data_IF_655032572787
#
_entry.id   IF_655032572787
#
_cell.length_a   1.000
_cell.length_b   1.000
_cell.length_c   1.000
_cell.angle_alpha   90.00
_cell.angle_beta   90.00
_cell.angle_gamma   90.00
#
_symmetry.space_group_name_H-M   'P 1'
#
loop_
_entity.id
_entity.type
_entity.pdbx_description
1 polymer ?
#
# COMPACT_ATOMS: atom_id res chain seq x y z
N UNK A 1 13.78 65.90 -27.20
CA UNK A 1 14.55 65.22 -27.72
C UNK A 1 14.69 63.61 -27.07
N UNK A 2 13.99 62.65 -27.70
CA UNK A 2 14.38 61.70 -28.87
C UNK A 2 15.70 61.14 -27.94
N UNK A 3 15.86 59.78 -27.76
CA UNK A 3 15.51 58.53 -28.60
C UNK A 3 15.77 56.96 -27.53
N UNK A 4 14.83 56.07 -27.77
CA UNK A 4 13.96 55.09 -28.47
C UNK A 4 13.22 53.93 -27.28
N UNK A 5 12.71 53.14 -27.87
CA UNK A 5 12.22 51.61 -27.42
C UNK A 5 12.68 50.73 -28.22
N UNK A 6 12.93 49.68 -27.34
CA UNK A 6 12.95 48.38 -28.41
C UNK A 6 12.99 46.80 -27.82
N UNK A 7 11.74 46.12 -27.73
CA UNK A 7 11.65 44.64 -27.50
C UNK A 7 12.45 43.81 -28.12
N UNK A 8 12.47 42.58 -27.44
CA UNK A 8 13.22 41.40 -28.29
C UNK A 8 13.27 40.50 -27.77
N UNK A 9 12.84 40.17 -26.67
CA UNK A 9 13.38 38.46 -25.89
C UNK A 9 12.80 37.49 -26.21
N UNK A 10 11.76 37.78 -26.55
CA UNK A 10 10.63 36.22 -26.87
C UNK A 10 10.07 35.68 -28.15
N UNK A 11 10.74 36.26 -29.14
CA UNK A 11 10.69 35.26 -29.91
C UNK A 11 12.19 34.40 -30.36
N UNK A 12 12.91 34.14 -29.69
CA UNK A 12 14.14 33.37 -30.17
C UNK A 12 13.98 32.10 -29.84
N UNK A 13 13.19 31.60 -28.80
CA UNK A 13 12.65 30.39 -28.09
C UNK A 13 12.07 29.89 -29.19
N UNK A 14 11.04 29.82 -29.77
CA UNK A 14 9.76 29.54 -30.36
C UNK A 14 10.49 29.26 -31.98
N UNK A 15 11.32 29.76 -32.05
CA UNK A 15 12.35 29.58 -33.75
C UNK A 15 13.12 28.09 -33.65
N UNK A 16 13.72 28.00 -32.40
CA UNK A 16 14.25 26.61 -32.19
C UNK A 16 13.77 25.30 -32.26
N UNK A 17 12.46 25.16 -31.83
CA UNK A 17 11.90 24.19 -31.90
C UNK A 17 11.13 23.80 -33.48
N UNK A 18 10.94 24.19 -33.97
CA UNK A 18 10.80 23.85 -35.49
C UNK A 18 11.89 23.46 -36.23
N UNK A 19 12.59 23.74 -36.28
CA UNK A 19 13.97 23.06 -37.01
C UNK A 19 14.47 21.86 -36.59
N UNK A 20 14.43 21.07 -35.45
CA UNK A 20 14.58 19.81 -35.13
C UNK A 20 13.22 18.93 -35.89
N UNK A 21 12.17 19.45 -35.63
CA UNK A 21 10.91 18.80 -36.03
C UNK A 21 11.25 17.82 -37.33
N UNK A 22 11.48 18.95 -38.46
CA UNK A 22 11.79 18.95 -40.02
C UNK A 22 12.77 18.04 -39.90
N UNK A 23 14.26 17.62 -39.11
CA UNK A 23 15.09 16.56 -39.30
C UNK A 23 14.67 14.92 -39.44
N UNK A 24 13.62 14.69 -38.55
CA UNK A 24 12.97 13.22 -38.11
C UNK A 24 12.27 12.91 -39.29
N UNK A 25 11.85 13.42 -40.07
CA UNK A 25 10.99 12.96 -41.15
C UNK A 25 11.69 12.63 -42.42
N UNK A 26 12.77 13.28 -42.28
CA UNK A 26 13.45 12.14 -43.57
C UNK A 26 14.70 11.04 -43.44
N UNK A 27 14.58 11.08 -42.24
CA UNK A 27 15.31 9.66 -41.93
C UNK A 27 14.41 8.07 -41.95
N UNK A 28 12.63 8.31 -42.20
CA UNK A 28 11.69 7.41 -42.13
C UNK A 28 11.55 7.09 -43.31
N UNK A 29 11.94 7.28 -44.63
CA UNK A 29 11.62 7.37 -45.92
C UNK A 29 12.59 6.52 -46.65
N UNK A 30 13.90 6.28 -46.56
CA UNK A 30 15.05 5.76 -47.40
C UNK A 30 15.06 4.51 -46.93
N UNK A 31 14.71 3.18 -46.17
CA UNK A 31 14.78 2.11 -45.89
C UNK A 31 13.69 0.76 -46.43
N UNK A 32 13.41 1.12 -47.21
CA UNK A 32 12.24 0.46 -48.10
C UNK A 32 12.73 -0.56 -49.15
N UNK A 33 13.50 -1.22 -49.37
CA UNK A 33 13.99 -1.59 -50.80
C UNK A 33 15.19 -3.40 -50.30
N UNK A 34 14.91 -4.29 -50.46
CA UNK A 34 15.45 -5.17 -50.67
C UNK A 34 15.99 -5.84 -49.29
N UNK A 35 16.24 -7.47 -48.80
CA UNK A 35 15.96 -8.62 -49.77
C UNK A 35 15.12 -9.57 -49.00
N UNK A 36 13.80 -10.29 -49.61
CA UNK A 36 13.84 -11.68 -49.17
C UNK A 36 14.53 -13.04 -49.56
N UNK A 37 15.27 -13.42 -48.79
CA UNK A 37 15.11 -14.70 -49.11
C UNK A 37 15.20 -16.16 -48.73
N UNK A 38 14.02 -17.03 -49.04
CA UNK A 38 13.37 -18.15 -48.59
C UNK A 38 14.33 -19.64 -49.18
N UNK A 39 13.67 -20.63 -48.31
CA UNK A 39 14.01 -21.70 -48.19
C UNK A 39 15.17 -22.28 -47.61
N UNK A 40 15.63 -23.58 -47.03
CA UNK A 40 14.78 -25.21 -47.90
C UNK A 40 13.84 -25.69 -46.52
N UNK A 41 12.77 -26.26 -46.73
CA UNK A 41 12.18 -27.11 -46.36
C UNK A 41 12.54 -28.83 -46.57
N UNK A 42 13.02 -29.30 -45.19
CA UNK A 42 14.28 -30.35 -44.83
C UNK A 42 12.59 -31.66 -45.05
N UNK A 43 13.34 -32.49 -45.95
CA UNK A 43 12.09 -33.91 -46.36
C UNK A 43 12.35 -34.69 -44.38
N UNK A 44 10.65 -34.93 -44.71
CA UNK A 44 11.09 -36.01 -43.29
C UNK A 44 11.00 -37.57 -44.07
N UNK A 45 12.53 -37.83 -43.85
CA UNK A 45 12.64 -39.33 -43.79
C UNK A 45 12.37 -40.01 -42.46
N UNK A 46 11.84 -41.49 -42.46
CA UNK A 46 11.40 -42.05 -41.21
C UNK A 46 12.97 -43.17 -41.49
N UNK A 47 13.68 -43.31 -40.44
CA UNK A 47 15.26 -43.64 -40.23
C UNK A 47 15.23 -44.34 -38.48
N UNK A 48 15.01 -45.91 -38.79
CA UNK A 48 15.07 -46.39 -37.40
C UNK A 48 16.39 -46.48 -36.66
N UNK A 49 17.04 -46.20 -36.38
CA UNK A 49 17.97 -46.27 -35.28
C UNK A 49 18.16 -46.60 -33.66
N UNK A 50 18.43 -47.92 -33.47
CA UNK A 50 18.36 -48.44 -32.40
C UNK A 50 20.00 -47.93 -31.36
N UNK A 51 20.01 -47.44 -30.42
CA UNK A 51 21.14 -46.32 -29.79
C UNK A 51 20.69 -46.30 -28.44
N UNK A 52 21.03 -47.11 -27.46
CA UNK A 52 20.75 -46.24 -26.13
C UNK A 52 21.96 -45.53 -25.40
N UNK A 53 21.13 -43.94 -24.98
CA UNK A 53 21.97 -43.14 -24.83
C UNK A 53 21.37 -43.06 -22.70
N UNK A 54 21.94 -43.49 -21.83
CA UNK A 54 21.60 -43.59 -19.96
C UNK A 54 21.33 -42.48 -19.98
N UNK A 55 20.53 -41.39 -19.70
CA UNK A 55 20.36 -40.07 -19.25
C UNK A 55 20.46 -40.27 -17.86
N UNK A 56 21.36 -39.80 -17.30
CA UNK A 56 21.64 -39.22 -16.01
C UNK A 56 20.81 -38.02 -15.72
N UNK A 57 19.84 -38.03 -16.01
CA UNK A 57 18.72 -37.01 -15.59
C UNK A 57 18.68 -36.57 -14.16
N UNK A 58 18.86 -35.87 -13.41
CA UNK A 58 19.02 -35.68 -11.99
C UNK A 58 17.26 -35.35 -11.43
N UNK A 59 17.25 -36.73 -11.19
CA UNK A 59 15.61 -37.22 -10.31
C UNK A 59 15.67 -36.09 -9.48
N UNK A 60 14.70 -34.86 -9.43
CA UNK A 60 14.09 -34.23 -8.25
C UNK A 60 12.62 -34.77 -7.69
N UNK A 61 13.17 -34.99 -6.23
CA UNK A 61 12.16 -35.76 -5.43
C UNK A 61 10.96 -34.78 -6.05
N UNK A 62 10.22 -35.33 -6.34
CA UNK A 62 8.52 -35.63 -6.70
C UNK A 62 8.21 -35.34 -5.45
N UNK A 63 7.86 -34.29 -4.69
CA UNK A 63 7.62 -33.83 -3.01
C UNK A 63 5.81 -34.61 -3.55
N UNK A 64 5.31 -35.02 -3.13
CA UNK A 64 3.98 -35.79 -3.13
C UNK A 64 3.48 -34.10 -2.68
N UNK A 65 2.89 -33.59 -2.89
CA UNK A 65 1.95 -32.64 -2.43
C UNK A 65 1.32 -32.93 -0.84
N UNK A 66 1.19 -32.74 0.27
CA UNK A 66 1.09 -32.71 1.67
C UNK A 66 -0.71 -33.05 1.18
N UNK A 67 -1.20 -34.36 1.63
CA UNK A 67 -2.51 -34.18 1.54
C UNK A 67 -3.59 -32.62 2.27
N UNK A 68 -4.40 -32.65 1.16
CA UNK A 68 -4.70 -31.42 2.13
C UNK A 68 -5.09 -31.63 3.18
N UNK A 69 -4.66 -30.84 4.04
CA UNK A 69 -4.94 -30.62 5.78
C UNK A 69 -6.76 -30.85 5.81
N UNK A 70 -7.31 -31.63 6.42
CA UNK A 70 -8.91 -31.66 6.71
C UNK A 70 -9.49 -30.07 6.66
N UNK A 71 -10.13 -29.81 5.83
CA UNK A 71 -11.07 -28.06 5.59
C UNK A 71 -11.14 -27.75 7.45
N UNK A 72 -10.67 -26.63 7.57
CA UNK A 72 -11.03 -26.41 8.53
C UNK A 72 -12.68 -25.43 8.66
N UNK A 73 -13.38 -26.65 9.22
CA UNK A 73 -14.64 -26.39 9.29
C UNK A 73 -15.28 -25.60 10.43
N UNK A 74 -14.76 -24.98 11.06
CA UNK A 74 -14.75 -23.84 12.36
C UNK A 74 -15.37 -22.65 11.47
N UNK A 75 -16.62 -21.87 11.88
CA UNK A 75 -16.85 -20.75 11.74
C UNK A 75 -15.72 -19.69 12.28
N UNK A 76 -15.70 -18.82 11.18
CA UNK A 76 -14.29 -17.99 11.22
C UNK A 76 -14.62 -17.13 12.71
N UNK A 77 -14.20 -17.00 14.11
CA UNK A 77 -15.02 -16.87 14.71
C UNK A 77 -14.20 -15.35 15.25
N UNK A 78 -13.14 -14.48 14.58
CA UNK A 78 -12.46 -13.34 14.08
C UNK A 78 -11.75 -12.92 15.51
N UNK A 79 -11.49 -13.73 16.06
CA UNK A 79 -10.82 -13.77 17.57
C UNK A 79 -9.21 -13.73 17.58
N UNK A 80 -9.17 -12.18 18.04
CA UNK A 80 -7.42 -11.65 17.48
C UNK A 80 -6.58 -12.69 17.86
N UNK A 81 -4.92 -13.12 17.33
CA UNK A 81 -4.37 -13.59 17.47
C UNK A 81 -3.37 -13.11 18.34
N UNK A 82 -3.11 -14.49 19.77
CA UNK A 82 -2.44 -14.27 20.65
C UNK A 82 -1.11 -13.82 20.79
N UNK A 83 -0.33 -12.77 20.41
CA UNK A 83 1.25 -12.58 20.44
C UNK A 83 1.60 -11.99 20.98
N UNK A 84 3.26 -12.09 21.80
CA UNK A 84 3.31 -11.17 22.45
C UNK A 84 4.27 -9.89 21.72
N UNK A 85 5.21 -9.24 22.61
CA UNK A 85 5.49 -7.89 21.90
C UNK A 85 6.60 -8.99 21.34
N UNK A 86 7.41 -8.21 19.95
CA UNK A 86 8.75 -8.41 19.29
C UNK A 86 9.49 -8.08 20.24
N UNK A 87 10.67 -9.13 20.89
CA UNK A 87 12.05 -9.11 21.54
C UNK A 87 12.93 -7.97 20.71
N UNK A 88 13.41 -6.79 21.64
CA UNK A 88 14.03 -5.82 21.02
C UNK A 88 13.13 -4.47 20.71
N UNK A 89 12.31 -4.48 20.93
CA UNK A 89 11.16 -3.40 20.96
C UNK A 89 11.22 -2.25 22.26
N UNK A 90 11.68 -1.20 21.79
CA UNK A 90 12.29 -0.07 23.25
C UNK A 90 10.96 0.72 23.10
N UNK A 91 10.96 1.41 24.35
CA UNK A 91 9.52 1.99 25.00
C UNK A 91 9.58 3.26 24.07
N UNK A 92 9.12 2.80 22.86
CA UNK A 92 8.25 4.17 22.27
C UNK A 92 10.20 5.10 21.59
N UNK A 93 10.79 4.56 21.59
CA UNK A 93 11.90 4.88 20.99
C UNK A 93 12.65 4.31 19.41
N UNK A 94 11.52 3.98 18.28
CA UNK A 94 11.73 3.40 17.20
C UNK A 94 12.98 4.00 16.36
N UNK A 95 13.24 2.82 15.77
CA UNK A 95 14.20 3.20 14.33
C UNK A 95 13.51 3.08 13.19
N UNK A 96 13.95 3.66 12.70
CA UNK A 96 13.02 3.25 10.78
C UNK A 96 14.36 3.19 10.15
N UNK A 97 14.30 2.08 8.85
CA UNK A 97 15.22 2.30 7.67
C UNK A 97 14.31 2.86 6.40
N UNK A 98 14.40 4.26 6.31
CA UNK A 98 14.65 5.08 4.97
C UNK A 98 15.55 5.16 3.73
N UNK A 99 14.70 4.53 2.40
CA UNK A 99 15.89 4.94 1.28
C UNK A 99 15.17 6.63 0.77
N UNK A 100 16.87 7.37 0.79
CA UNK A 100 15.96 8.34 0.40
C UNK A 100 16.07 8.59 -1.43
N UNK A 101 14.33 9.11 -1.70
CA UNK A 101 14.15 9.46 -2.88
C UNK A 101 14.56 10.45 -4.14
N UNK A 102 14.25 10.27 -5.46
CA UNK A 102 15.08 11.40 -5.78
C UNK A 102 14.54 13.07 -5.58
N UNK A 103 15.18 13.79 -5.85
CA UNK A 103 14.53 15.28 -5.06
C UNK A 103 14.35 15.55 -3.37
N UNK A 104 14.47 14.55 -2.60
CA UNK A 104 14.06 14.86 -1.39
C UNK A 104 15.32 15.22 -0.76
N UNK A 105 15.21 16.18 0.49
CA UNK A 105 16.48 16.23 1.02
C UNK A 105 16.19 15.92 3.08
N UNK A 106 16.93 16.25 3.44
CA UNK A 106 16.98 16.20 5.22
C UNK A 106 15.98 16.19 6.13
N UNK A 107 15.47 17.90 5.52
CA UNK A 107 14.65 18.47 6.23
C UNK A 107 13.26 18.40 5.84
N UNK A 108 12.63 17.85 4.33
CA UNK A 108 11.79 17.05 4.06
C UNK A 108 11.39 15.68 4.36
N UNK A 109 12.81 14.97 4.68
CA UNK A 109 12.77 13.66 5.16
C UNK A 109 12.28 13.74 6.97
N UNK A 110 13.07 14.75 7.42
CA UNK A 110 12.95 14.87 9.30
C UNK A 110 11.26 15.32 9.48
N UNK A 111 10.46 16.11 8.47
CA UNK A 111 9.13 16.91 8.34
C UNK A 111 8.24 15.57 8.27
N UNK A 112 8.21 14.38 7.39
CA UNK A 112 7.77 13.38 6.95
C UNK A 112 7.88 12.58 8.34
N UNK A 113 8.81 12.14 8.52
CA UNK A 113 8.75 11.38 9.60
C UNK A 113 8.86 11.91 11.26
N UNK A 114 8.77 13.37 11.10
CA UNK A 114 8.32 13.79 12.74
C UNK A 114 9.81 13.98 13.66
N UNK A 115 11.10 13.77 13.57
CA UNK A 115 12.11 14.25 13.79
C UNK A 115 12.37 15.59 13.36
N UNK A 116 13.88 15.97 14.04
CA UNK A 116 15.13 16.74 13.52
C UNK A 116 16.02 16.65 12.69
N UNK A 117 16.54 17.24 11.99
CA UNK A 117 17.34 17.23 11.00
C UNK A 117 18.61 16.97 12.16
N UNK A 118 18.46 17.33 12.93
CA UNK A 118 20.28 17.00 13.74
C UNK A 118 19.84 15.51 14.76
N UNK A 119 18.87 14.73 14.52
CA UNK A 119 18.53 13.48 15.40
C UNK A 119 18.48 12.93 13.64
N UNK A 120 18.32 12.92 12.83
CA UNK A 120 18.86 12.05 11.63
C UNK A 120 20.42 12.04 11.25
N UNK A 121 20.77 13.20 11.66
CA UNK A 121 22.51 13.59 10.90
C UNK A 121 23.14 12.57 12.46
N UNK A 122 22.93 12.59 13.25
CA UNK A 122 23.12 11.88 14.66
C UNK A 122 23.12 10.36 14.00
N UNK A 123 22.11 10.17 13.92
CA UNK A 123 21.58 8.48 14.03
C UNK A 123 22.54 7.78 12.94
N UNK A 124 22.81 8.65 11.52
CA UNK A 124 23.71 8.11 10.81
C UNK A 124 25.01 8.79 10.25
N UNK A 125 25.54 8.94 11.46
CA UNK A 125 26.80 9.98 11.36
C UNK A 125 27.42 10.91 10.36
N UNK A 126 26.04 11.56 9.68
CA UNK A 126 26.33 12.23 8.60
C UNK A 126 27.37 13.72 9.21
N UNK A 127 27.56 14.40 8.23
CA UNK A 127 28.53 15.67 9.12
C UNK A 127 28.00 16.90 8.46
N UNK A 128 26.50 16.60 7.59
CA UNK A 128 25.65 17.88 7.31
C UNK A 128 24.41 17.56 6.90
N UNK A 129 23.52 17.99 6.51
CA UNK A 129 22.19 17.91 5.89
C UNK A 129 21.95 17.37 4.52
N UNK A 130 23.12 18.26 3.73
CA UNK A 130 23.39 18.21 2.82
C UNK A 130 23.82 16.97 1.49
N UNK A 131 24.85 15.98 2.58
CA UNK A 131 25.79 14.98 2.37
C UNK A 131 24.96 13.63 1.54
N UNK A 132 23.43 13.88 2.09
CA UNK A 132 22.68 12.66 1.70
C UNK A 132 22.65 12.48 -0.04
N UNK A 133 22.54 10.90 -0.45
CA UNK A 133 22.23 10.83 -1.52
C UNK A 133 21.23 10.20 -1.98
N UNK A 134 20.90 9.92 -3.04
CA UNK A 134 19.19 9.12 -3.72
C UNK A 134 19.58 7.69 -3.77
N UNK A 135 18.80 7.27 -3.13
CA UNK A 135 19.24 5.47 -3.19
C UNK A 135 20.21 5.24 -1.49
N UNK A 136 20.35 6.14 -0.82
CA UNK A 136 20.87 6.27 0.52
C UNK A 136 20.15 5.58 1.31
N UNK A 137 20.56 4.61 1.85
CA UNK A 137 19.61 3.60 3.26
C UNK A 137 19.40 5.01 4.56
N UNK A 138 19.15 5.20 5.19
CA UNK A 138 19.25 6.32 6.74
C UNK A 138 18.30 5.76 7.86
N UNK A 139 18.68 5.59 8.91
CA UNK A 139 18.41 5.25 10.07
C UNK A 139 17.80 6.37 10.67
N UNK A 140 16.22 6.62 10.46
CA UNK A 140 15.37 7.46 11.17
C UNK A 140 14.65 7.58 12.71
N UNK A 141 15.33 7.91 13.68
CA UNK A 141 14.85 7.96 15.02
C UNK A 141 13.53 8.28 15.35
N UNK A 142 12.73 7.37 15.64
CA UNK A 142 11.25 7.51 15.89
C UNK A 142 10.69 7.89 17.49
N UNK A 143 10.96 8.83 18.08
CA UNK A 143 10.39 8.81 19.71
C UNK A 143 9.13 8.89 19.40
N UNK A 144 8.27 8.70 19.93
CA UNK A 144 6.57 8.31 19.89
C UNK A 144 6.49 9.17 21.24
N UNK A 145 5.37 10.19 21.17
CA UNK A 145 4.87 11.45 22.13
C UNK A 145 4.14 10.37 23.03
N UNK A 146 3.39 9.54 22.80
CA UNK A 146 2.15 9.45 23.24
C UNK A 146 2.24 7.43 22.81
N UNK A 147 1.54 6.58 23.73
CA UNK A 147 1.52 5.30 23.29
C UNK A 147 -0.04 4.94 23.38
N UNK A 148 -0.47 4.09 21.93
CA UNK A 148 -1.80 3.96 21.39
C UNK A 148 -2.35 2.81 23.02
N UNK A 149 -3.64 2.02 22.42
CA UNK A 149 -4.60 1.10 22.70
C UNK A 149 -3.80 -0.27 22.48
N UNK A 150 -3.60 -1.15 23.60
CA UNK A 150 -3.22 -2.62 23.62
C UNK A 150 -4.92 -3.18 23.48
N UNK A 151 -5.77 -2.98 22.67
CA UNK A 151 -6.83 -3.12 22.04
C UNK A 151 -6.70 -3.62 20.53
N UNK A 152 -6.66 -5.25 20.49
CA UNK A 152 -6.29 -6.26 19.30
C UNK A 152 -7.65 -5.82 17.99
N UNK A 153 -7.24 -5.20 17.42
CA UNK A 153 -8.88 -4.68 16.19
C UNK A 153 -8.80 -6.19 15.66
N UNK A 154 -7.80 -6.87 14.97
CA UNK A 154 -8.27 -8.43 14.19
C UNK A 154 -6.98 -9.44 14.29
N UNK A 155 -7.43 -10.37 13.93
CA UNK A 155 -6.30 -11.57 14.13
C UNK A 155 -5.30 -11.20 12.66
N UNK A 156 -4.34 -11.74 12.91
CA UNK A 156 -2.74 -11.70 11.08
C UNK A 156 -4.08 -12.62 10.32
N UNK A 157 -4.52 -13.50 11.11
CA UNK A 157 -5.27 -14.23 9.56
C UNK A 157 -6.39 -13.34 8.65
N UNK A 158 -6.75 -12.00 9.06
CA UNK A 158 -7.29 -10.92 8.93
C UNK A 158 -6.69 -10.35 8.17
N UNK A 159 -5.88 -10.28 8.15
CA UNK A 159 -5.02 -8.97 7.61
C UNK A 159 -4.01 -10.07 6.22
N UNK A 160 -3.32 -11.27 6.57
CA UNK A 160 -3.15 -11.80 5.81
C UNK A 160 -4.16 -12.98 4.35
N UNK A 161 -3.81 -12.87 3.08
CA UNK A 161 -4.74 -13.53 2.43
C UNK A 161 -4.24 -14.67 2.21
N UNK A 162 -5.20 -15.73 3.06
CA UNK A 162 -4.92 -17.14 3.41
C UNK A 162 -6.32 -18.10 3.75
N UNK A 163 -5.98 -19.01 3.95
CA UNK A 163 -6.85 -20.03 4.00
C UNK A 163 -8.25 -20.09 4.72
N UNK A 164 -8.14 -18.76 5.90
CA UNK A 164 -9.56 -17.91 6.70
C UNK A 164 -10.39 -17.28 5.51
N UNK A 165 -9.87 -17.49 3.90
CA UNK A 165 -10.99 -16.87 2.80
C UNK A 165 -11.54 -17.71 2.09
N UNK A 166 -11.02 -19.20 2.26
CA UNK A 166 -11.45 -20.08 1.13
C UNK A 166 -13.11 -20.31 1.11
N UNK A 167 -13.86 -19.78 2.43
CA UNK A 167 -15.37 -19.79 2.39
C UNK A 167 -15.72 -18.20 2.09
N UNK A 168 -14.68 -17.88 1.80
CA UNK A 168 -15.62 -16.31 1.55
C UNK A 168 -15.43 -16.11 -0.04
N UNK A 169 -17.01 -16.02 -0.21
CA UNK A 169 -17.35 -15.64 -1.57
C UNK A 169 -17.43 -13.86 -1.47
N UNK A 170 -16.54 -13.70 -2.13
CA UNK A 170 -16.02 -11.67 -1.99
C UNK A 170 -17.32 -11.72 -3.21
N UNK A 171 -17.43 -11.56 -4.06
CA UNK A 171 -18.39 -11.47 -5.18
C UNK A 171 -20.28 -11.70 -4.66
N UNK A 172 -20.54 -12.44 -3.95
CA UNK A 172 -21.79 -12.71 -3.72
C UNK A 172 -21.82 -11.73 -2.04
N UNK A 173 -20.65 -11.52 -1.55
CA UNK A 173 -20.95 -10.30 -0.23
C UNK A 173 -21.05 -9.27 -1.05
N UNK A 174 -19.94 -8.69 -1.83
CA UNK A 174 -20.35 -7.20 -2.27
C UNK A 174 -21.89 -7.19 -2.78
N UNK A 175 -22.25 -7.80 -3.94
CA UNK A 175 -23.47 -7.75 -4.41
C UNK A 175 -24.59 -7.75 -3.42
N UNK A 176 -24.12 -8.63 -2.04
CA UNK A 176 -25.45 -8.71 -1.08
C UNK A 176 -26.00 -7.12 -0.53
N UNK A 177 -24.54 -6.60 -0.46
CA UNK A 177 -24.45 -5.38 0.33
C UNK A 177 -25.16 -4.05 -0.53
N UNK A 178 -25.12 -4.52 -1.53
CA UNK A 178 -25.97 -3.20 -2.89
C UNK A 178 -25.01 -1.89 -3.06
N UNK A 179 -23.95 -1.79 -2.43
CA UNK A 179 -23.66 -0.41 -2.86
C UNK A 179 -22.52 -0.18 -3.97
N UNK A 180 -22.11 0.94 -3.78
CA UNK A 180 -21.56 2.09 -5.37
C UNK A 180 -20.34 0.89 -6.19
N UNK A 181 -19.70 -0.06 -5.24
CA UNK A 181 -19.23 -1.00 -5.46
C UNK A 181 -19.42 -1.81 -6.63
N UNK A 182 -20.81 -2.29 -6.60
CA UNK A 182 -21.34 -3.40 -7.26
C UNK A 182 -21.36 -2.69 -8.91
N UNK A 183 -21.50 -1.15 -9.07
CA UNK A 183 -21.71 -0.67 -10.06
C UNK A 183 -20.24 -0.14 -10.61
N UNK A 184 -19.74 -0.31 -9.71
CA UNK A 184 -18.29 0.31 -10.13
C UNK A 184 -17.56 -0.44 -10.93
N UNK A 185 -16.55 0.17 -11.92
CA UNK A 185 -15.74 -0.46 -12.65
C UNK A 185 -14.52 0.62 -13.86
N UNK A 186 -13.37 -0.09 -13.67
CA UNK A 186 -12.54 1.09 -13.83
C UNK A 186 -11.42 0.57 -15.15
N UNK A 187 -10.79 0.54 -15.96
CA UNK A 187 -9.64 0.05 -16.73
C UNK A 187 -8.31 0.25 -15.85
N UNK A 188 -7.74 -1.40 -15.82
CA UNK A 188 -6.61 -1.70 -15.18
C UNK A 188 -5.60 -2.36 -16.21
N UNK A 189 -4.28 -1.90 -15.98
CA UNK A 189 -3.42 -2.79 -16.91
C UNK A 189 -4.07 -3.12 -18.45
N UNK A 190 -5.22 -1.97 -19.45
CA UNK A 190 -5.71 -2.33 -20.32
C UNK A 190 -7.13 -3.42 -20.30
N UNK A 191 -7.10 -3.56 -18.92
CA UNK A 191 -8.45 -4.60 -18.83
C UNK A 191 -9.70 -3.46 -18.12
N UNK A 192 -11.04 -3.48 -18.73
CA UNK A 192 -12.14 -3.14 -17.79
C UNK A 192 -12.07 -4.25 -16.70
N UNK A 193 -12.57 -3.69 -15.40
CA UNK A 193 -12.66 -4.56 -13.98
C UNK A 193 -13.76 -4.39 -13.14
N UNK A 194 -14.33 -5.22 -12.83
CA UNK A 194 -15.71 -4.37 -11.75
C UNK A 194 -14.72 -4.14 -10.09
N UNK A 195 -15.63 -3.36 -9.75
CA UNK A 195 -14.87 -2.61 -8.04
C UNK A 195 -14.85 -4.33 -7.26
N UNK A 196 -15.30 -5.19 -7.57
CA UNK A 196 -14.79 -6.70 -7.04
C UNK A 196 -13.61 -7.38 -7.55
N UNK A 197 -13.70 -7.44 -8.66
CA UNK A 197 -11.82 -8.16 -9.23
C UNK A 197 -10.86 -6.99 -8.99
N UNK A 198 -11.13 -5.67 -8.85
CA UNK A 198 -10.41 -4.91 -8.47
C UNK A 198 -9.51 -5.65 -6.87
N UNK A 199 -11.04 -5.32 -6.19
CA UNK A 199 -10.33 -5.67 -4.51
C UNK A 199 -9.60 -7.37 -4.65
N UNK A 200 -10.32 -8.29 -5.08
CA UNK A 200 -9.63 -9.78 -5.60
C UNK A 200 -8.23 -9.44 -6.34
N UNK A 201 -8.05 -8.63 -7.39
CA UNK A 201 -6.69 -8.21 -7.54
C UNK A 201 -5.69 -7.66 -6.67
N UNK A 202 -6.06 -6.82 -5.99
CA UNK A 202 -4.90 -6.20 -5.14
C UNK A 202 -5.23 -7.26 -4.26
N UNK A 203 -6.14 -8.16 -3.31
CA UNK A 203 -5.83 -9.23 -2.51
C UNK A 203 -4.67 -10.29 -3.02
N UNK A 204 -4.74 -10.31 -4.00
CA UNK A 204 -3.67 -11.38 -4.53
C UNK A 204 -2.50 -11.35 -4.91
N UNK A 205 -1.97 -9.59 -5.31
CA UNK A 205 -1.31 -9.07 -5.60
C UNK A 205 0.17 -8.65 -4.21
N UNK A 206 -0.74 -8.30 -3.07
CA UNK A 206 -0.32 -7.55 -1.98
C UNK A 206 -0.71 -8.90 -0.77
N UNK A 207 -1.22 -9.78 -0.93
CA UNK A 207 -1.48 -11.27 -0.35
C UNK A 207 -1.94 -10.10 1.37
N UNK A 208 -3.19 -9.33 0.92
CA UNK A 208 -3.80 -9.21 2.10
C UNK A 208 -5.58 -9.08 1.74
N UNK A 209 -5.84 -9.46 2.96
CA UNK A 209 -7.37 -10.06 2.98
C UNK A 209 -8.73 -9.05 2.16
N UNK A 210 -9.66 -9.52 1.73
CA UNK A 210 -10.08 -8.80 0.98
C UNK A 210 -11.31 -7.63 1.99
N UNK A 211 -11.45 -8.81 3.17
CA UNK A 211 -12.46 -8.09 3.85
C UNK A 211 -11.98 -6.89 4.64
N UNK A 212 -10.77 -6.81 4.94
CA UNK A 212 -9.99 -5.60 5.47
C UNK A 212 -10.45 -4.51 4.55
N UNK A 213 -9.88 -4.41 3.40
CA UNK A 213 -9.84 -3.75 2.30
C UNK A 213 -10.88 -2.97 1.92
N UNK A 214 -12.14 -3.72 2.06
CA UNK A 214 -13.71 -3.64 2.40
C UNK A 214 -14.24 -2.88 3.40
N UNK A 215 -13.54 -2.88 4.49
CA UNK A 215 -14.08 -2.83 5.62
C UNK A 215 -13.64 -0.78 5.82
N UNK A 216 -11.90 -1.09 5.35
CA UNK A 216 -11.47 0.25 5.10
C UNK A 216 -11.84 1.12 3.83
N UNK A 217 -12.83 0.46 2.93
CA UNK A 217 -13.36 1.28 1.67
C UNK A 217 -14.90 1.71 2.29
N UNK A 218 -15.06 0.61 3.27
CA UNK A 218 -16.59 1.26 4.02
C UNK A 218 -16.26 2.86 4.64
N UNK A 219 -15.30 2.85 5.88
CA UNK A 219 -14.98 3.50 6.82
C UNK A 219 -14.60 5.05 5.73
N UNK A 220 -13.88 4.89 4.94
CA UNK A 220 -13.57 6.13 4.21
C UNK A 220 -14.49 6.94 3.19
N UNK A 221 -15.66 5.60 2.45
CA UNK A 221 -16.17 6.34 1.55
C UNK A 221 -17.67 5.42 1.61
N UNK A 222 -17.62 5.12 1.72
CA UNK A 222 -19.29 3.90 2.44
C UNK A 222 -19.93 3.14 1.04
N UNK A 223 -18.38 3.02 0.19
CA UNK A 223 -19.36 2.12 -1.22
C UNK A 223 -19.16 0.76 -1.06
N UNK A 224 -19.46 0.27 -0.39
CA UNK A 224 -19.83 -1.00 0.36
C UNK A 224 -21.46 -1.22 0.23
N UNK A 225 -21.65 -0.36 1.39
CA UNK A 225 -23.21 -0.51 1.46
C UNK A 225 -23.86 0.86 1.02
N UNK A 226 -23.15 1.68 1.12
CA UNK A 226 -24.03 3.46 0.28
C UNK A 226 -24.03 2.89 -1.33
N UNK A 227 -25.00 2.87 -1.35
CA UNK A 227 -25.62 3.19 -3.77
C UNK A 227 -25.18 4.56 -3.95
N UNK A 228 -25.15 6.01 -3.13
CA UNK A 228 -24.81 7.30 -3.71
C UNK A 228 -23.73 7.48 -3.05
N UNK A 229 -22.58 7.11 -2.21
CA UNK A 229 -21.92 7.52 -1.54
C UNK A 229 -21.52 9.01 -2.10
N UNK A 230 -20.95 9.71 -0.90
CA UNK A 230 -19.96 11.11 -1.09
C UNK A 230 -19.69 11.61 -1.90
N UNK A 231 -19.63 12.29 -3.09
CA UNK A 231 -19.24 13.05 -3.99
C UNK A 231 -17.72 12.99 -4.14
N UNK A 232 -16.59 13.21 -3.22
CA UNK A 232 -15.70 14.17 -2.51
C UNK A 232 -14.85 12.30 -2.53
N UNK A 233 -15.37 11.65 -2.33
CA UNK A 233 -14.95 10.19 -1.93
C UNK A 233 -14.43 9.24 -3.55
N UNK A 234 -15.59 9.79 -4.53
CA UNK A 234 -15.73 9.22 -5.89
C UNK A 234 -13.88 9.10 -7.05
N UNK A 235 -13.28 9.81 -6.24
CA UNK A 235 -11.81 9.80 -7.01
C UNK A 235 -10.81 9.48 -6.08
N UNK A 236 -10.86 9.52 -4.87
CA UNK A 236 -10.11 9.16 -3.83
C UNK A 236 -11.08 8.11 -2.99
N UNK A 237 -11.41 7.15 -2.92
CA UNK A 237 -11.89 6.43 -1.97
C UNK A 237 -11.40 5.94 -0.80
N UNK A 238 -9.57 6.09 -0.61
CA UNK A 238 -9.42 6.00 0.89
C UNK A 238 -8.83 7.17 0.75
N UNK A 239 -8.94 8.46 0.85
CA UNK A 239 -8.08 9.83 0.94
C UNK A 239 -7.29 9.97 0.71
N UNK A 240 -6.09 9.62 0.27
CA UNK A 240 -4.91 9.16 -0.38
C UNK A 240 -5.08 10.23 -1.68
N UNK A 241 -4.98 11.66 -1.71
CA UNK A 241 -5.12 12.91 -2.55
C UNK A 241 -3.92 12.70 -3.30
N UNK A 242 -3.51 12.07 -4.29
CA UNK A 242 -2.89 12.38 -5.50
C UNK A 242 -3.03 12.24 -6.51
N UNK A 243 -2.43 13.09 -7.55
CA UNK A 243 -2.89 12.54 -9.39
C UNK A 243 -2.42 10.96 -9.34
N UNK A 244 -1.79 10.16 -9.23
CA UNK A 244 -0.89 8.77 -9.78
C UNK A 244 -1.75 8.19 -8.94
N UNK A 245 -2.99 8.30 -8.24
CA UNK A 245 -3.71 7.33 -7.01
C UNK A 245 -4.90 7.72 -6.98
N UNK A 246 -5.41 8.46 -8.47
CA UNK A 246 -6.97 8.22 -8.86
C UNK A 246 -7.08 6.63 -9.06
N UNK A 247 -8.80 6.04 -8.62
CA UNK A 247 -9.63 5.13 -9.07
C UNK A 247 -9.02 4.04 -7.61
N UNK A 248 -9.72 3.28 -7.47
CA UNK A 248 -9.53 2.26 -7.02
C UNK A 248 -8.66 1.37 -6.97
N UNK A 249 -8.27 0.68 -7.77
CA UNK A 249 -7.39 0.02 -7.58
C UNK A 249 -6.13 0.17 -7.19
N UNK A 250 -5.39 1.87 -7.91
CA UNK A 250 -4.30 2.62 -7.05
C UNK A 250 -4.49 2.77 -5.07
N UNK A 251 -5.85 3.31 -5.00
CA UNK A 251 -6.31 3.35 -3.65
C UNK A 251 -5.84 2.24 -2.85
N UNK A 252 -6.42 1.06 -3.02
CA UNK A 252 -6.48 -0.30 -2.84
C UNK A 252 -5.00 -0.69 -2.09
N UNK A 253 -4.28 -0.60 -3.60
CA UNK A 253 -2.97 -0.59 -3.74
C UNK A 253 -2.14 -0.25 -2.74
N UNK A 254 -2.20 1.26 -2.74
CA UNK A 254 -1.24 1.83 -1.64
C UNK A 254 -1.99 1.67 -0.13
N UNK A 255 -2.94 1.35 0.14
CA UNK A 255 -3.55 0.80 1.22
C UNK A 255 -3.19 -0.59 1.46
N UNK A 256 -2.88 -1.54 1.07
CA UNK A 256 -2.54 -2.41 1.30
C UNK A 256 -0.91 -2.81 0.90
N UNK A 257 -0.53 -1.83 0.36
CA UNK A 257 0.82 -1.35 1.43
C UNK A 257 1.24 -1.10 2.43
N UNK A 258 0.21 0.02 2.50
CA UNK A 258 0.33 0.55 4.20
C UNK A 258 -0.02 -0.51 5.65
N UNK A 259 -0.45 -1.45 4.96
CA UNK A 259 -1.34 -2.76 6.01
C UNK A 259 -0.13 -3.61 6.17
N UNK A 260 0.67 -3.63 5.06
CA UNK A 260 1.84 -4.74 5.06
C UNK A 260 3.17 -4.15 5.71
N UNK A 261 3.18 -2.44 5.30
CA UNK A 261 4.05 -1.93 6.08
C UNK A 261 4.39 -2.13 7.66
N UNK A 262 2.93 -1.89 8.46
CA UNK A 262 2.74 -2.33 9.94
C UNK A 262 2.73 -3.68 10.32
N UNK A 263 2.30 -4.84 9.10
CA UNK A 263 2.50 -6.13 9.77
C UNK A 263 3.73 -6.56 9.90
N UNK A 264 4.30 -6.35 8.76
CA UNK A 264 6.14 -6.61 8.68
C UNK A 264 6.86 -5.95 9.41
N UNK A 265 6.61 -4.39 9.71
CA UNK A 265 7.63 -3.89 10.77
C UNK A 265 7.42 -4.37 11.81
N UNK A 266 5.98 -4.25 12.42
CA UNK A 266 5.67 -4.86 13.95
C UNK A 266 6.61 -6.41 14.62
N UNK A 267 6.23 -7.12 12.93
CA UNK A 267 6.73 -8.19 13.06
C UNK A 267 8.02 -8.77 13.13
N UNK A 268 8.80 -7.78 12.73
CA UNK A 268 10.33 -7.53 12.73
C UNK A 268 10.85 -6.78 14.01
N UNK A 269 10.01 -5.87 14.61
CA UNK A 269 10.50 -5.20 15.60
C UNK A 269 11.15 -3.71 15.25
N UNK A 270 11.02 -3.64 13.65
CA UNK A 270 11.14 -2.35 12.92
C UNK A 270 10.46 -1.83 13.09
N UNK A 271 9.21 -1.41 13.41
CA UNK A 271 8.13 -0.76 13.07
C UNK A 271 7.23 -0.90 14.55
N UNK A 272 7.71 0.17 15.36
CA UNK A 272 7.25 0.43 17.16
C UNK A 272 5.79 1.45 16.82
N UNK A 273 6.26 2.34 16.20
CA UNK A 273 5.51 3.94 16.18
C UNK A 273 4.83 4.02 15.09
N UNK A 274 3.31 4.68 14.51
CA UNK A 274 2.94 5.02 13.55
C UNK A 274 2.67 7.09 13.37
N UNK A 275 2.67 7.08 12.28
CA UNK A 275 2.98 8.98 12.27
C UNK A 275 1.92 8.92 11.64
N UNK A 276 1.66 10.33 12.18
CA UNK A 276 0.47 10.98 11.70
C UNK A 276 0.46 12.09 10.84
N UNK A 277 -0.26 12.60 10.20
CA UNK A 277 -0.24 14.27 9.36
C UNK A 277 -0.17 15.20 9.95
N UNK A 278 -0.32 15.69 11.39
CA UNK A 278 0.38 16.60 11.42
C UNK A 278 1.77 16.51 12.30
N UNK A 279 2.29 15.28 12.11
CA UNK A 279 3.66 14.83 12.47
C UNK A 279 4.02 14.49 13.65
N UNK A 280 2.76 14.17 14.65
CA UNK A 280 2.80 13.48 15.64
C UNK A 280 3.24 11.95 15.34
N UNK A 281 3.34 11.56 16.68
CA UNK A 281 3.79 9.82 16.64
C UNK A 281 3.45 8.87 17.64
N UNK A 282 2.49 7.99 17.24
CA UNK A 282 2.22 7.28 18.14
C UNK A 282 2.80 5.62 18.64
N UNK A 283 3.25 5.49 19.74
CA UNK A 283 3.91 4.31 19.91
C UNK A 283 2.45 2.93 19.73
N UNK A 284 2.96 1.98 18.87
CA UNK A 284 1.81 0.73 18.62
C UNK A 284 2.14 -0.11 20.03
N UNK A 285 1.42 -0.68 20.70
CA UNK A 285 0.72 -0.49 22.03
C UNK A 285 1.89 -1.97 22.39
N UNK A 286 2.87 -2.37 23.35
CA UNK A 286 2.89 -3.94 23.41
C UNK A 286 2.39 -4.93 23.85
N UNK A 287 2.45 -6.10 23.36
CA UNK A 287 1.48 -7.22 23.17
C UNK A 287 -0.04 -6.90 21.70
N UNK A 288 0.26 -6.38 21.24
CA UNK A 288 -0.51 -6.37 20.12
C UNK A 288 0.18 -7.43 18.98
N UNK A 289 -0.59 -7.74 18.33
CA UNK A 289 -0.42 -8.50 16.91
C UNK A 289 0.16 -7.88 15.56
N UNK A 290 0.56 -8.48 14.90
CA UNK A 290 0.87 -7.63 13.41
C UNK A 290 -0.51 -7.44 12.60
N UNK A 291 -1.69 -8.45 12.46
CA UNK A 291 -2.93 -7.94 12.21
C UNK A 291 -2.85 -6.89 12.19
N UNK A 292 -3.46 -6.35 13.77
CA UNK A 292 -3.52 -5.14 14.38
C UNK A 292 -2.67 -3.98 13.99
N UNK A 293 -1.44 -3.98 14.23
CA UNK A 293 -0.37 -3.07 14.05
C UNK A 293 -0.38 -2.37 12.11
N UNK A 294 -0.82 -3.76 11.29
CA UNK A 294 -1.03 -3.46 10.22
C UNK A 294 -2.24 -1.94 9.94
N UNK A 295 -3.49 -2.76 10.69
CA UNK A 295 -4.20 -2.01 10.25
C UNK A 295 -3.95 -0.82 11.44
N UNK A 296 -3.28 -0.57 12.60
CA UNK A 296 -3.11 0.85 13.32
C UNK A 296 -2.22 1.65 12.60
N UNK A 297 -1.35 0.96 11.13
CA UNK A 297 -0.77 1.96 10.36
C UNK A 297 -1.06 2.52 9.44
N UNK A 298 -2.26 1.49 8.71
CA UNK A 298 -2.96 2.36 7.97
C UNK A 298 -4.14 3.22 8.28
N UNK A 299 -4.56 3.26 9.62
CA UNK A 299 -5.41 4.28 10.21
C UNK A 299 -4.40 5.27 10.15
N UNK A 300 -3.56 5.67 10.79
CA UNK A 300 -2.14 6.50 11.30
C UNK A 300 -2.46 7.72 9.72
N UNK A 301 -2.33 6.79 8.56
CA UNK A 301 -2.01 7.70 7.43
C UNK A 301 -3.16 7.96 6.71
N UNK A 302 -4.77 7.93 7.41
CA UNK A 302 -5.92 8.13 7.23
C UNK A 302 -6.83 9.71 8.33
N UNK A 303 -5.16 9.40 9.38
CA UNK A 303 -5.69 10.11 10.91
C UNK A 303 -4.48 11.79 10.64
N UNK A 304 -5.61 13.14 10.58
CA UNK A 304 -4.32 14.23 10.75
C UNK A 304 -3.98 13.96 12.38
N UNK A 305 -5.17 14.16 13.53
CA UNK A 305 -4.53 13.55 14.93
C UNK A 305 -4.67 13.19 15.54
N UNK A 306 -3.91 12.60 16.57
CA UNK A 306 -3.80 11.43 17.37
C UNK A 306 -5.40 11.01 18.08
N UNK A 307 -5.76 12.27 18.45
CA UNK A 307 -7.65 11.90 19.03
C UNK A 307 -8.27 11.19 17.87
N UNK A 308 -7.94 11.70 16.27
CA UNK A 308 -8.71 11.01 15.55
C UNK A 308 -8.65 9.87 15.57
N UNK A 309 -7.50 9.36 15.37
CA UNK A 309 -6.40 7.88 15.27
C UNK A 309 -6.98 7.28 16.52
N UNK A 310 -6.70 7.83 18.07
CA UNK A 310 -7.17 7.17 18.91
C UNK A 310 -8.72 6.73 18.70
N UNK A 311 -9.89 7.70 18.09
CA UNK A 311 -11.43 7.44 18.06
C UNK A 311 -11.21 6.01 17.13
N UNK A 312 -10.73 5.61 15.96
CA UNK A 312 -10.49 4.60 15.20
C UNK A 312 -9.78 3.29 15.73
N UNK A 313 -9.01 3.20 16.50
CA UNK A 313 -8.20 2.36 16.76
C UNK A 313 -8.29 2.20 18.42
N UNK A 314 -9.23 3.01 19.22
CA UNK A 314 -9.91 2.73 20.82
C UNK A 314 -10.57 2.11 21.13
N UNK A 315 -11.43 1.60 22.35
CA UNK A 315 -12.29 1.65 22.38
C UNK A 315 -13.15 2.99 22.69
N UNK A 316 -14.44 2.66 22.01
CA UNK A 316 -15.52 3.91 21.40
C UNK A 316 -15.71 4.95 22.80
N UNK A 317 -15.28 5.99 23.04
CA UNK A 317 -15.46 6.62 24.06
C UNK A 317 -16.67 6.86 24.97
N UNK A 318 -16.23 6.13 26.53
CA UNK A 318 -17.48 5.84 27.30
C UNK A 318 -18.28 6.84 27.42
N UNK A 319 -19.34 6.66 26.46
CA UNK A 319 -20.82 7.46 26.76
C UNK A 319 -21.20 7.27 28.09
N UNK A 320 -20.77 8.29 29.15
CA UNK A 320 -21.03 7.80 30.55
C UNK A 320 -22.74 8.47 30.42
N UNK A 321 -23.27 7.51 31.01
CA UNK A 321 -24.98 7.25 31.17
C UNK A 321 -24.98 8.68 32.04
N UNK A 322 -26.36 10.06 31.52
CA UNK A 322 -26.32 10.97 32.35
C UNK A 322 -26.79 10.28 33.74
N UNK A 323 -25.98 10.69 34.77
CA UNK A 323 -25.99 10.63 36.04
C UNK A 323 -27.66 11.11 36.28
N UNK A 324 -28.44 10.23 36.86
CA UNK A 324 -30.20 10.13 36.84
C UNK A 324 -30.13 11.02 38.29
N UNK A 325 -30.84 11.96 38.45
CA UNK A 325 -31.28 12.76 39.84
C UNK A 325 -31.30 12.23 40.86
N UNK A 326 -31.10 13.02 41.67
CA UNK A 326 -31.51 12.18 43.02
C UNK A 326 -33.00 13.20 42.96
N UNK A 327 -34.19 12.33 42.84
CA UNK A 327 -35.77 12.45 43.36
C UNK A 327 -35.48 11.41 44.30
N UNK A 328 -35.77 12.45 45.86
CA UNK A 328 -36.64 13.30 45.97
C UNK A 328 -38.27 12.67 46.34
N UNK A 329 -38.18 11.54 46.79
CA UNK A 329 -39.20 10.87 47.41
C UNK A 329 -39.38 11.11 49.69
N UNK A 330 -40.35 12.01 49.30
CA UNK A 330 -41.06 12.74 50.28
C UNK A 330 -42.15 11.62 51.00
N UNK A 331 -42.11 10.98 52.40
CA UNK A 331 -43.40 10.90 52.90
C UNK A 331 -43.16 11.02 54.40
#
# INVERSE_FOLDING_TARGET
>A
MGRRFCDGGIWAVIRRLHRCSLLIWVCVLCVTAGCARPAPEQPHEEGEATGQAESFAPAIPVATPPAPSPAYSGAYTGTPTPNPTPAGLSDGTGVESYVVQPGETLGLIAAVFGCTVEEITSANGLPDADSIRVGQTLIIPVTATQTGPPLKLIPDSELVYGPAYIHFDLAGFVAGQGGYLVGYAEEVEGRLLTGTEIVQLVSQRFSVGPRVLLALLELQAGWVTDPQPAAETLVYPLGHVQEYYEGLFQQLSWTAVRLNEGYYGWKQGDCATVHLADGSRAAIAPGLNPGTAGVQNCLATLSTTWDEWLALVGPPPLSSPPLGGTEGGAS
#
